data_IF_787381084956
#
_entry.id   IF_787381084956
#
_cell.length_a   1.000
_cell.length_b   1.000
_cell.length_c   1.000
_cell.angle_alpha   90.00
_cell.angle_beta   90.00
_cell.angle_gamma   90.00
#
_symmetry.space_group_name_H-M   'P 1'
#
loop_
_entity.id
_entity.type
_entity.pdbx_description
1 polymer ?
#
# COMPACT_ATOMS: atom_id res chain seq x y z
N UNK A 1 -10.40 -36.87 0.33
CA UNK A 1 -8.44 -35.81 0.95
C UNK A 1 -9.07 -34.67 1.87
N UNK A 2 -8.54 -35.07 2.97
CA UNK A 2 -8.92 -34.00 4.50
C UNK A 2 -7.45 -33.69 4.51
N UNK A 3 -6.95 -32.99 3.28
CA UNK A 3 -5.69 -32.02 3.67
C UNK A 3 -6.09 -30.70 4.87
N UNK A 4 -4.94 -30.68 5.23
CA UNK A 4 -5.27 -29.42 6.52
C UNK A 4 -5.48 -28.19 5.56
N UNK A 5 -6.57 -27.07 5.66
CA UNK A 5 -6.60 -26.16 5.12
C UNK A 5 -5.32 -25.28 5.11
N UNK A 6 -4.98 -24.36 3.78
CA UNK A 6 -3.70 -23.81 3.59
C UNK A 6 -3.24 -22.52 4.62
N UNK A 7 -2.25 -22.26 5.24
CA UNK A 7 -2.17 -21.19 6.02
C UNK A 7 -1.73 -20.01 5.60
N UNK A 8 -2.89 -18.83 5.45
CA UNK A 8 -2.15 -17.78 4.72
C UNK A 8 -1.35 -16.70 5.45
N UNK A 9 -0.12 -15.82 5.08
CA UNK A 9 0.26 -15.13 5.86
C UNK A 9 0.65 -13.77 5.42
N UNK A 10 -0.61 -12.50 5.62
CA UNK A 10 -0.48 -11.70 4.17
C UNK A 10 0.30 -10.48 5.32
N UNK A 11 1.69 -10.08 4.97
CA UNK A 11 1.87 -8.79 5.66
C UNK A 11 2.18 -7.46 4.83
N UNK A 12 1.61 -6.34 5.51
CA UNK A 12 1.29 -5.14 4.71
C UNK A 12 1.24 -3.91 5.19
N UNK A 13 2.14 -2.94 4.41
CA UNK A 13 1.96 -1.76 4.63
C UNK A 13 1.08 -0.92 4.44
N UNK A 14 0.33 0.11 4.76
CA UNK A 14 -0.70 0.62 4.43
C UNK A 14 -0.80 1.91 5.04
N UNK A 15 -0.33 2.98 4.39
CA UNK A 15 -0.50 4.48 4.87
C UNK A 15 -2.03 4.90 5.26
N UNK A 16 -2.74 4.79 4.32
CA UNK A 16 -4.38 5.72 4.30
C UNK A 16 -5.31 4.93 4.03
N UNK A 17 -5.18 3.49 4.46
CA UNK A 17 -6.00 2.47 4.11
C UNK A 17 -6.28 1.80 2.82
N UNK A 18 -5.77 2.40 1.86
CA UNK A 18 -5.87 1.39 0.43
C UNK A 18 -4.97 -0.09 0.11
N UNK A 19 -4.18 0.27 0.77
CA UNK A 19 -3.14 -1.08 0.73
C UNK A 19 -4.12 -2.16 1.64
N UNK A 20 -4.44 -1.59 3.07
CA UNK A 20 -4.95 -2.55 3.36
C UNK A 20 -6.75 -3.46 2.96
N UNK A 21 -7.03 -2.28 2.37
CA UNK A 21 -8.53 -2.12 1.33
C UNK A 21 -8.46 -3.55 0.31
N UNK A 22 -6.80 -3.80 -0.06
CA UNK A 22 -6.49 -4.98 -1.23
C UNK A 22 -6.02 -5.85 -0.14
N UNK A 23 -5.45 -5.28 0.62
CA UNK A 23 -5.46 -7.24 1.62
C UNK A 23 -6.56 -7.71 2.13
N UNK A 24 -7.84 -7.15 2.83
CA UNK A 24 -8.95 -7.40 2.98
C UNK A 24 -9.69 -8.08 1.64
N UNK A 25 -9.19 -7.69 0.50
CA UNK A 25 -10.14 -8.21 -0.18
C UNK A 25 -9.70 -9.92 -0.73
N UNK A 26 -8.21 -9.62 -0.74
CA UNK A 26 -7.53 -10.90 -0.79
C UNK A 26 -7.75 -12.25 0.73
N UNK A 27 -7.32 -11.61 1.75
CA UNK A 27 -8.14 -12.33 3.27
C UNK A 27 -9.22 -12.93 2.75
N UNK A 28 -10.50 -12.49 2.22
CA UNK A 28 -11.45 -12.46 1.96
C UNK A 28 -11.82 -13.76 0.95
N UNK A 29 -10.91 -13.13 0.10
CA UNK A 29 -11.01 -13.84 -1.54
C UNK A 29 -10.01 -15.51 -0.72
N UNK A 30 -9.07 -15.48 -0.07
CA UNK A 30 -8.51 -17.11 0.33
C UNK A 30 -8.94 -17.56 1.52
N UNK A 31 -10.19 -17.14 1.94
CA UNK A 31 -11.30 -17.25 3.23
C UNK A 31 -12.77 -18.27 2.15
N UNK A 32 -12.84 -17.83 1.12
CA UNK A 32 -13.88 -18.07 0.29
C UNK A 32 -13.59 -19.21 -0.23
N UNK A 33 -12.25 -19.50 -0.56
CA UNK A 33 -11.36 -20.84 -1.17
C UNK A 33 -10.44 -21.83 -0.13
N UNK A 34 -11.26 -21.94 1.22
CA UNK A 34 -11.26 -22.86 2.45
C UNK A 34 -9.71 -22.34 2.78
N UNK A 35 -8.66 -21.41 2.92
CA UNK A 35 -7.62 -21.24 3.35
C UNK A 35 -7.88 -20.44 5.19
N UNK A 36 -6.92 -20.61 5.62
CA UNK A 36 -6.82 -19.69 6.88
C UNK A 36 -6.00 -18.55 6.59
N UNK A 37 -6.12 -17.46 6.94
CA UNK A 37 -5.54 -16.06 6.60
C UNK A 37 -5.03 -15.30 8.01
N UNK A 38 -4.22 -14.89 7.83
CA UNK A 38 -3.84 -13.56 9.10
C UNK A 38 -3.35 -12.69 8.20
N UNK A 39 -3.79 -11.51 8.48
CA UNK A 39 -3.33 -10.42 7.48
C UNK A 39 -2.84 -9.69 9.03
N UNK A 40 -1.65 -9.29 9.00
CA UNK A 40 -0.66 -8.53 9.13
C UNK A 40 0.09 -7.25 9.27
N UNK A 41 -0.52 -5.89 9.89
CA UNK A 41 0.13 -5.15 9.41
C UNK A 41 1.77 -5.02 10.20
N UNK A 42 2.49 -4.27 9.23
CA UNK A 42 4.35 -4.12 9.17
C UNK A 42 4.83 -3.02 10.12
N UNK A 43 3.95 -2.06 10.25
CA UNK A 43 4.17 -1.12 11.36
C UNK A 43 4.36 -1.09 12.46
N UNK A 44 2.69 -2.33 12.95
CA UNK A 44 2.14 -2.89 14.13
C UNK A 44 3.56 -3.49 14.78
N UNK A 45 3.76 -4.91 13.84
CA UNK A 45 5.26 -5.27 14.10
C UNK A 45 6.59 -4.81 14.71
N UNK A 46 6.73 -4.29 13.57
CA UNK A 46 7.83 -2.61 13.86
C UNK A 46 7.81 -1.65 14.75
N UNK A 47 6.82 -1.71 15.09
CA UNK A 47 6.95 -0.69 16.84
C UNK A 47 7.08 -1.61 17.92
N UNK A 48 6.38 -2.28 17.78
CA UNK A 48 6.15 -3.63 19.16
C UNK A 48 7.60 -4.79 18.71
N UNK A 49 8.39 -4.81 18.12
CA UNK A 49 9.70 -5.63 18.12
C UNK A 49 9.17 -7.13 18.04
N UNK A 50 7.90 -7.45 17.40
CA UNK A 50 7.43 -8.85 17.51
C UNK A 50 8.16 -9.64 16.13
N UNK A 51 8.88 -10.51 16.25
CA UNK A 51 9.49 -11.63 15.55
C UNK A 51 8.29 -11.94 14.29
N UNK A 52 8.68 -11.97 13.17
CA UNK A 52 8.01 -12.82 12.52
C UNK A 52 7.92 -14.70 12.41
N UNK A 53 7.09 -14.90 12.52
CA UNK A 53 6.67 -16.33 12.50
C UNK A 53 6.20 -16.88 11.21
N UNK A 54 7.72 -17.09 10.10
CA UNK A 54 7.30 -17.39 9.00
C UNK A 54 6.68 -19.30 8.42
N UNK A 55 7.51 -20.01 9.70
CA UNK A 55 7.25 -21.29 9.64
C UNK A 55 5.61 -21.82 9.83
N UNK A 56 4.75 -21.07 10.16
CA UNK A 56 3.23 -21.38 10.42
C UNK A 56 2.27 -20.85 8.82
N UNK A 57 2.83 -20.51 8.15
CA UNK A 57 2.98 -19.85 6.93
C UNK A 57 2.56 -21.18 5.64
N UNK A 58 1.48 -21.90 4.86
CA UNK A 58 2.30 -22.48 3.84
C UNK A 58 2.82 -21.62 2.61
N UNK A 59 1.94 -20.45 2.46
CA UNK A 59 2.57 -19.03 1.47
C UNK A 59 2.49 -18.06 2.38
N UNK A 60 3.04 -17.12 1.93
CA UNK A 60 3.39 -15.38 2.76
C UNK A 60 3.15 -14.61 1.26
N UNK A 61 2.59 -13.72 1.77
CA UNK A 61 1.69 -12.43 0.70
C UNK A 61 2.46 -11.18 0.97
N UNK A 62 3.46 -10.67 0.71
CA UNK A 62 3.78 -9.19 1.00
C UNK A 62 2.61 -7.97 -0.02
N UNK A 63 2.73 -6.92 0.73
CA UNK A 63 1.67 -5.93 0.48
C UNK A 63 2.58 -4.39 0.46
N UNK A 64 2.45 -2.99 -0.37
CA UNK A 64 2.29 -2.17 -0.02
C UNK A 64 2.28 -0.89 -0.72
N UNK A 65 2.23 0.31 -0.70
CA UNK A 65 2.10 1.14 -1.58
C UNK A 65 3.03 1.65 -2.26
N UNK A 66 2.40 2.22 -3.69
CA UNK A 66 3.78 2.29 -4.00
C UNK A 66 4.36 3.91 -3.62
N UNK A 67 5.47 4.38 -3.40
CA UNK A 67 5.83 5.92 -3.03
C UNK A 67 7.16 6.12 -4.06
N UNK A 68 7.23 6.74 -5.04
CA UNK A 68 7.49 7.58 -6.01
C UNK A 68 8.13 6.36 -6.92
N UNK A 69 7.56 5.48 -7.13
CA UNK A 69 7.72 4.45 -8.31
C UNK A 69 8.46 3.05 -7.32
N UNK A 70 8.51 3.01 -6.03
CA UNK A 70 9.49 1.59 -4.97
C UNK A 70 8.16 1.83 -3.91
N UNK A 71 8.87 0.62 -3.05
CA UNK A 71 8.10 0.25 -2.17
C UNK A 71 8.63 1.59 -0.90
N UNK A 72 7.82 1.62 0.37
CA UNK A 72 8.33 2.56 1.02
C UNK A 72 9.67 2.07 1.98
N UNK A 73 10.29 3.09 2.49
CA UNK A 73 11.52 2.52 3.40
C UNK A 73 11.65 1.40 4.38
N UNK A 74 10.00 2.07 4.94
CA UNK A 74 9.62 1.16 6.72
C UNK A 74 8.89 -0.45 5.84
N UNK A 75 8.85 -0.80 4.36
CA UNK A 75 8.53 -1.86 3.73
C UNK A 75 9.90 -2.78 3.76
N UNK A 76 11.10 -2.08 3.53
CA UNK A 76 12.54 -2.60 3.24
C UNK A 76 12.94 -2.69 4.56
N UNK A 77 12.97 -1.84 5.62
CA UNK A 77 13.48 -2.25 6.98
C UNK A 77 12.77 -3.74 7.64
N UNK A 78 11.60 -3.68 7.38
CA UNK A 78 10.43 -5.02 7.69
C UNK A 78 11.00 -6.06 6.69
N UNK A 79 11.48 -6.13 5.22
CA UNK A 79 12.00 -7.15 4.88
C UNK A 79 13.71 -8.13 6.05
N UNK A 80 14.09 -6.86 6.42
CA UNK A 80 15.72 -7.35 7.11
C UNK A 80 15.43 -8.04 7.96
N UNK A 81 13.89 -7.99 8.19
CA UNK A 81 13.96 -9.08 9.89
C UNK A 81 13.17 -10.34 9.65
N UNK A 82 12.89 -10.62 8.20
CA UNK A 82 12.36 -11.94 7.86
C UNK A 82 13.69 -12.68 8.25
N UNK A 83 13.00 -14.13 8.58
CA UNK A 83 14.16 -15.21 8.86
C UNK A 83 14.08 -15.80 7.82
N UNK A 84 15.05 -16.76 7.81
CA UNK A 84 15.41 -17.19 5.86
C UNK A 84 13.80 -18.05 5.75
N UNK A 85 13.63 -17.88 4.45
CA UNK A 85 12.59 -18.55 3.78
C UNK A 85 12.67 -19.69 3.45
N UNK A 86 13.62 -20.43 3.50
CA UNK A 86 13.94 -21.53 3.10
C UNK A 86 12.76 -22.11 1.59
N UNK A 87 13.33 -20.97 0.52
CA UNK A 87 12.46 -21.24 -0.57
C UNK A 87 10.57 -21.39 -0.43
N UNK A 88 10.39 -20.69 0.13
CA UNK A 88 9.34 -20.45 0.78
C UNK A 88 8.65 -19.74 -0.87
N UNK A 89 7.72 -20.06 -1.20
CA UNK A 89 6.77 -19.67 -1.96
C UNK A 89 5.92 -18.34 -1.71
N UNK A 90 6.31 -16.86 -2.20
CA UNK A 90 5.60 -15.97 -2.12
C UNK A 90 5.31 -15.10 -2.88
N UNK A 91 3.67 -14.52 -2.79
CA UNK A 91 3.47 -13.57 -3.36
C UNK A 91 3.53 -12.22 -3.36
N UNK A 92 3.80 -11.22 -4.38
CA UNK A 92 3.78 -9.92 -4.04
C UNK A 92 2.55 -9.09 -4.29
N UNK A 93 1.90 -8.05 -3.79
CA UNK A 93 0.91 -6.98 -4.49
C UNK A 93 1.53 -5.39 -4.10
N UNK A 94 0.76 -4.73 -5.11
CA UNK A 94 1.32 -3.05 -4.19
C UNK A 94 -0.17 -2.69 -5.25
N UNK A 95 -0.17 -1.27 -4.24
CA UNK A 95 -1.41 -0.30 -4.64
C UNK A 95 -0.87 0.87 -4.90
N UNK A 96 -1.52 1.25 -5.89
CA UNK A 96 -0.74 2.63 -6.54
C UNK A 96 -1.95 3.92 -7.46
N UNK A 97 -2.18 4.98 -6.91
CA UNK A 97 -2.76 5.86 -7.33
C UNK A 97 -2.86 6.01 -8.75
N UNK A 98 -1.94 5.32 -9.69
CA UNK A 98 -2.12 5.45 -11.30
C UNK A 98 -1.29 4.11 -11.54
N UNK A 99 -2.08 4.00 -12.89
CA UNK A 99 -1.25 2.58 -13.51
C UNK A 99 -0.41 2.41 -14.02
N UNK A 100 0.37 3.97 -14.18
CA UNK A 100 1.53 4.16 -15.10
C UNK A 100 2.51 4.12 -14.35
N UNK A 101 4.38 3.46 -14.84
CA UNK A 101 5.65 3.48 -14.30
C UNK A 101 5.75 2.37 -13.20
N UNK A 102 4.84 1.62 -13.11
CA UNK A 102 4.64 0.89 -11.46
C UNK A 102 5.67 -0.51 -11.93
N UNK A 103 6.22 -0.89 -12.96
CA UNK A 103 6.88 -2.23 -13.07
C UNK A 103 8.20 -2.05 -12.48
N UNK A 104 8.72 -0.97 -12.15
CA UNK A 104 9.83 -1.03 -11.42
C UNK A 104 9.91 -1.52 -9.69
N UNK A 105 8.60 -0.84 -9.13
CA UNK A 105 8.62 -0.97 -7.78
C UNK A 105 8.70 -2.26 -6.75
N UNK A 106 8.80 -3.34 -8.04
CA UNK A 106 8.76 -4.89 -7.64
C UNK A 106 9.83 -5.47 -7.90
N UNK A 107 10.84 -4.81 -8.70
CA UNK A 107 12.25 -5.77 -8.79
C UNK A 107 13.18 -5.67 -6.88
N UNK A 108 12.70 -4.52 -6.64
CA UNK A 108 13.80 -4.06 -6.01
C UNK A 108 13.68 -5.46 -4.42
N UNK A 109 12.09 -5.12 -4.10
CA UNK A 109 10.93 -5.66 -3.35
C UNK A 109 11.67 -7.66 -3.51
N UNK A 110 11.85 -7.89 -4.57
CA UNK A 110 11.58 -9.12 -5.12
C UNK A 110 13.00 -9.56 -5.40
N UNK A 111 14.17 -8.87 -5.32
CA UNK A 111 15.65 -9.19 -5.09
C UNK A 111 15.47 -9.24 -3.48
N UNK A 112 15.51 -8.08 -2.89
CA UNK A 112 15.43 -8.83 -1.13
C UNK A 112 14.29 -9.49 -1.00
N UNK A 113 13.44 -10.22 -1.45
CA UNK A 113 13.28 -11.82 -0.69
C UNK A 113 13.66 -12.96 -1.03
N UNK A 114 13.89 -12.69 -2.67
CA UNK A 114 15.42 -13.97 -2.68
C UNK A 114 16.42 -14.02 -2.15
N UNK A 115 16.87 -12.83 -1.70
CA UNK A 115 18.04 -12.47 -1.03
C UNK A 115 17.93 -13.41 0.50
N UNK A 116 16.71 -13.32 1.12
CA UNK A 116 16.37 -14.15 1.92
C UNK A 116 15.53 -15.49 1.87
N UNK A 117 15.94 -16.07 0.74
CA UNK A 117 15.27 -17.20 0.38
C UNK A 117 14.06 -17.84 0.19
N UNK A 118 13.13 -16.61 -0.20
CA UNK A 118 11.67 -16.34 -0.46
C UNK A 118 11.73 -16.26 -2.07
N UNK A 119 10.57 -17.46 -2.54
CA UNK A 119 10.27 -17.46 -4.08
C UNK A 119 9.46 -16.68 -4.29
N UNK A 120 9.21 -15.43 -4.94
CA UNK A 120 8.33 -14.49 -5.46
C UNK A 120 7.48 -15.28 -6.82
N UNK A 121 6.66 -15.88 -6.95
CA UNK A 121 5.68 -16.75 -7.77
C UNK A 121 4.42 -15.38 -8.35
N UNK A 122 4.08 -15.14 -7.64
CA UNK A 122 3.20 -13.74 -8.14
C UNK A 122 3.31 -12.50 -8.15
N UNK A 123 2.78 -11.65 -8.77
CA UNK A 123 3.14 -10.26 -8.45
C UNK A 123 1.54 -9.59 -9.14
N UNK A 124 1.40 -8.34 -8.41
CA UNK A 124 0.35 -7.51 -8.72
C UNK A 124 -0.16 -6.13 -8.48
N UNK A 125 -0.39 -5.51 -9.90
CA UNK A 125 -0.91 -4.31 -9.62
C UNK A 125 -2.16 -3.86 -9.15
N UNK A 126 -2.90 -3.05 -8.10
CA UNK A 126 -4.14 -2.89 -7.71
C UNK A 126 -4.00 -1.11 -7.43
N UNK A 127 -4.80 -0.77 -8.83
CA UNK A 127 -5.00 0.93 -8.79
C UNK A 127 -6.22 1.31 -7.98
N UNK A 128 -5.46 2.33 -7.23
CA UNK A 128 -6.71 2.51 -6.02
C UNK A 128 -6.91 4.27 -5.80
N UNK A 129 -7.60 4.51 -5.21
CA UNK A 129 -7.99 6.06 -5.26
C UNK A 129 -6.36 6.82 -4.64
N UNK A 130 -6.13 7.69 -5.39
CA UNK A 130 -4.78 8.82 -5.34
C UNK A 130 -4.98 9.14 -4.10
N UNK A 131 -3.40 9.03 -3.08
CA UNK A 131 -3.24 9.94 -1.85
C UNK A 131 -2.69 11.38 -1.21
N UNK A 132 -2.71 11.61 -2.88
CA UNK A 132 -1.82 13.00 -2.95
C UNK A 132 -2.07 13.25 -4.62
N UNK A 133 -1.84 14.56 -4.69
CA UNK A 133 -2.47 16.01 -6.22
C UNK A 133 -3.57 15.99 -6.09
N UNK A 134 -4.50 14.51 -6.72
CA UNK A 134 -5.81 14.66 -6.86
C UNK A 134 -6.73 14.41 -6.17
N UNK A 135 -7.85 14.37 -5.90
CA UNK A 135 -9.05 13.53 -5.54
C UNK A 135 -9.56 12.82 -6.92
N UNK A 136 -10.06 11.39 -7.07
CA UNK A 136 -10.63 10.98 -7.79
C UNK A 136 -12.40 11.74 -7.40
N UNK A 137 -13.12 11.26 -8.56
CA UNK A 137 -14.68 11.53 -7.81
C UNK A 137 -14.79 10.26 -7.83
N UNK A 138 -16.09 10.04 -7.06
CA UNK A 138 -16.43 8.67 -6.26
C UNK A 138 -16.84 8.04 -7.11
N UNK A 139 -17.67 7.82 -8.59
CA UNK A 139 -17.54 6.77 -9.37
C UNK A 139 -16.56 6.38 -9.65
N UNK A 140 -15.66 7.01 -9.67
CA UNK A 140 -14.26 6.08 -10.51
C UNK A 140 -13.40 5.56 -9.02
N UNK A 141 -13.67 6.42 -7.66
CA UNK A 141 -12.96 5.74 -6.56
C UNK A 141 -14.15 3.80 -6.60
N UNK A 142 -15.52 4.35 -6.85
CA UNK A 142 -16.02 2.77 -6.58
C UNK A 142 -15.74 1.99 -7.35
N UNK A 143 -15.39 2.40 -9.26
CA UNK A 143 -14.70 1.29 -10.05
C UNK A 143 -13.48 0.52 -9.46
N UNK A 144 -12.29 1.78 -9.75
CA UNK A 144 -11.23 1.14 -8.94
C UNK A 144 -11.56 0.03 -7.84
N UNK A 145 -12.02 -0.04 -6.67
CA UNK A 145 -12.55 -0.99 -5.99
C UNK A 145 -12.80 -2.38 -6.56
N UNK A 146 -14.34 -1.74 -7.12
CA UNK A 146 -14.90 -3.10 -8.42
C UNK A 146 -13.38 -4.18 -8.43
N UNK A 147 -12.90 -3.01 -9.26
CA UNK A 147 -11.54 -3.96 -10.21
C UNK A 147 -10.87 -4.48 -9.41
N UNK A 148 -10.26 -4.03 -8.28
CA UNK A 148 -9.42 -4.34 -7.30
C UNK A 148 -9.89 -5.47 -6.66
N UNK A 149 -11.58 -5.47 -6.43
CA UNK A 149 -11.83 -6.97 -6.26
C UNK A 149 -12.10 -8.13 -7.39
N UNK A 150 -12.43 -7.79 -8.13
CA UNK A 150 -12.48 -8.61 -9.64
C UNK A 150 -10.56 -9.17 -9.49
N UNK A 151 -9.59 -8.31 -9.66
CA UNK A 151 -8.58 -8.99 -9.77
C UNK A 151 -7.91 -9.70 -8.92
N UNK A 152 -8.36 -9.15 -7.39
CA UNK A 152 -8.02 -9.73 -6.03
C UNK A 152 -8.77 -11.54 -6.61
N UNK A 153 -9.52 -11.69 -6.48
CA UNK A 153 -10.24 -13.35 -7.00
C UNK A 153 -9.28 -13.78 -7.96
N UNK A 154 -9.05 -13.37 -9.08
CA UNK A 154 -8.52 -13.81 -10.02
C UNK A 154 -6.77 -14.42 -9.82
N UNK A 155 -5.81 -13.37 -9.10
CA UNK A 155 -5.07 -13.11 -8.36
C UNK A 155 -4.81 -14.99 -7.21
N UNK A 156 -6.18 -14.53 -6.28
CA UNK A 156 -5.89 -15.98 -5.46
C UNK A 156 -5.83 -17.08 -5.66
N UNK A 157 -6.97 -17.13 -7.01
CA UNK A 157 -7.12 -18.47 -8.11
C UNK A 157 -5.87 -18.94 -8.72
N UNK A 158 -5.35 -17.91 -9.10
CA UNK A 158 -3.66 -18.36 -9.83
C UNK A 158 -2.83 -18.27 -8.49
N UNK A 159 -2.65 -18.21 -7.60
CA UNK A 159 -1.38 -18.38 -6.78
C UNK A 159 -1.94 -19.92 -5.88
N UNK A 160 -3.45 -20.31 -6.10
CA UNK A 160 -3.71 -22.06 -5.41
C UNK A 160 -3.52 -22.78 -6.51
N UNK A 161 -3.35 -22.35 -7.85
CA UNK A 161 -3.29 -23.21 -8.85
C UNK A 161 -1.79 -23.09 -9.21
N UNK A 162 -1.24 -22.71 -8.77
CA UNK A 162 0.34 -22.77 -8.70
C UNK A 162 0.77 -21.97 -9.95
N UNK A 163 -0.18 -21.14 -10.48
CA UNK A 163 0.04 -20.01 -11.94
C UNK A 163 1.08 -19.21 -11.69
N UNK A 164 2.45 -19.04 -12.31
CA UNK A 164 2.63 -18.26 -11.80
C UNK A 164 2.63 -16.84 -12.76
N UNK A 165 3.10 -15.59 -12.04
CA UNK A 165 2.76 -14.56 -12.92
C UNK A 165 3.31 -13.09 -12.27
N UNK A 166 4.29 -13.23 -12.99
CA UNK A 166 5.56 -12.24 -12.84
C UNK A 166 5.36 -11.01 -13.58
N UNK A 167 5.49 -9.59 -13.27
CA UNK A 167 5.11 -8.80 -14.06
C UNK A 167 7.18 -8.77 -15.15
N UNK A 168 7.22 -7.93 -15.72
CA UNK A 168 7.99 -8.10 -17.00
C UNK A 168 8.74 -6.63 -16.60
N UNK A 169 10.04 -6.45 -16.49
CA UNK A 169 10.23 -5.00 -16.00
C UNK A 169 11.45 -5.26 -17.00
N UNK A 170 11.76 -3.77 -17.28
CA UNK A 170 13.13 -3.50 -18.25
C UNK A 170 14.33 -3.24 -17.20
N UNK A 171 15.32 -3.60 -17.41
CA UNK A 171 16.48 -2.64 -16.72
C UNK A 171 16.30 -1.23 -16.63
N UNK A 172 15.78 -0.25 -17.89
CA UNK A 172 15.70 1.00 -17.32
C UNK A 172 14.35 1.12 -16.39
N UNK A 173 13.44 0.47 -15.83
CA UNK A 173 12.48 0.85 -14.99
C UNK A 173 13.33 0.69 -13.99
N UNK A 174 14.10 -0.08 -13.81
CA UNK A 174 14.73 -0.72 -12.57
C UNK A 174 16.11 0.77 -12.22
N UNK A 175 16.44 1.22 -13.10
CA UNK A 175 17.46 2.20 -12.60
C UNK A 175 17.01 3.45 -12.60
N UNK A 176 15.79 4.03 -13.13
CA UNK A 176 14.85 5.12 -12.85
C UNK A 176 14.55 4.88 -11.41
N UNK A 177 13.69 3.70 -10.90
CA UNK A 177 12.96 3.16 -9.56
C UNK A 177 14.49 3.61 -8.55
N UNK A 178 15.59 3.14 -8.72
CA UNK A 178 16.53 3.22 -8.02
C UNK A 178 16.86 4.63 -7.51
N UNK A 179 16.56 5.36 -8.60
CA UNK A 179 17.37 6.60 -8.52
C UNK A 179 15.91 7.58 -7.69
N UNK A 180 14.57 7.41 -7.99
CA UNK A 180 13.67 8.03 -7.23
C UNK A 180 13.41 7.71 -6.37
N UNK A 181 13.89 6.35 -5.93
CA UNK A 181 13.92 6.01 -4.04
C UNK A 181 14.47 6.77 -3.47
N UNK A 182 15.84 6.85 -3.65
CA UNK A 182 16.88 8.08 -2.64
C UNK A 182 16.22 9.22 -2.81
N UNK A 183 16.05 10.00 -3.78
CA UNK A 183 15.14 11.05 -3.98
C UNK A 183 14.21 11.07 -2.88
N UNK A 184 13.29 10.06 -2.88
CA UNK A 184 11.76 10.49 -2.50
C UNK A 184 11.76 10.26 -0.64
N UNK A 185 13.24 9.41 -0.03
CA UNK A 185 13.69 9.35 0.70
C UNK A 185 13.83 10.32 1.17
N UNK A 186 14.71 10.99 0.96
CA UNK A 186 15.23 12.49 1.24
C UNK A 186 14.04 13.57 1.46
N UNK A 187 12.92 13.08 0.05
CA UNK A 187 11.98 14.23 0.17
C UNK A 187 10.93 14.16 1.14
N UNK A 188 11.08 12.84 1.28
CA UNK A 188 9.78 12.11 2.36
C UNK A 188 10.40 12.77 4.03
N UNK A 189 11.51 12.78 4.15
CA UNK A 189 11.78 13.53 5.69
C UNK A 189 11.85 15.03 5.72
N UNK A 190 11.93 15.32 4.39
CA UNK A 190 12.00 17.19 4.33
C UNK A 190 10.84 17.22 4.57
N UNK A 191 9.29 16.94 3.78
CA UNK A 191 8.41 16.84 3.69
C UNK A 191 7.62 16.46 5.53
N UNK A 192 8.45 15.85 5.78
CA UNK A 192 7.84 15.04 7.67
C UNK A 192 8.22 16.42 8.47
N UNK A 193 9.53 17.25 8.20
CA UNK A 193 9.91 18.03 8.93
C UNK A 193 9.43 19.33 9.02
N UNK A 194 8.30 19.71 7.63
CA UNK A 194 8.01 20.60 7.17
C UNK A 194 6.34 20.76 7.78
N UNK A 195 6.08 19.20 8.24
CA UNK A 195 4.58 19.55 9.27
C UNK A 195 4.72 20.42 10.34
N UNK A 196 3.11 21.22 10.53
CA UNK A 196 2.91 21.70 11.70
C UNK A 196 1.45 21.62 11.86
N UNK A 197 1.25 22.09 13.10
CA UNK A 197 -0.02 22.10 13.38
C UNK A 197 -0.63 23.38 13.85
N UNK A 198 -1.78 23.53 13.18
CA UNK A 198 -2.50 25.08 13.20
C UNK A 198 -3.14 25.34 15.26
N UNK A 199 -3.87 26.03 15.29
CA UNK A 199 -4.89 26.30 16.18
C UNK A 199 -6.01 25.61 16.50
N UNK A 200 -6.23 24.60 15.76
CA UNK A 200 -7.53 23.73 15.74
C UNK A 200 -7.13 22.30 16.41
N UNK A 201 -5.73 22.22 17.09
CA UNK A 201 -5.01 21.38 17.20
C UNK A 201 -5.61 21.22 18.83
N UNK A 202 -6.09 20.10 19.07
CA UNK A 202 -6.84 19.78 20.20
C UNK A 202 -5.99 18.77 21.15
N UNK A 203 -4.59 18.84 20.75
CA UNK A 203 -3.41 17.74 21.37
C UNK A 203 -4.31 16.07 21.54
N UNK A 204 -5.08 15.55 21.11
CA UNK A 204 -5.71 14.03 21.33
C UNK A 204 -4.65 13.50 20.87
N UNK A 205 -3.18 13.38 20.66
CA UNK A 205 -2.35 12.03 20.21
C UNK A 205 -2.36 11.13 19.20
N UNK A 206 -3.70 11.39 18.48
CA UNK A 206 -3.65 10.09 17.22
C UNK A 206 -2.75 10.25 16.20
N UNK A 207 -2.29 11.61 15.89
CA UNK A 207 -1.37 11.60 14.62
C UNK A 207 -0.11 10.67 15.51
N UNK A 208 0.44 10.77 16.81
CA UNK A 208 1.74 10.20 17.53
C UNK A 208 1.73 9.07 17.53
N UNK A 209 -0.24 7.93 17.83
CA UNK A 209 0.02 6.62 18.15
C UNK A 209 0.08 6.56 16.58
N UNK A 210 -0.65 6.66 15.83
CA UNK A 210 -1.05 6.55 14.27
C UNK A 210 0.75 6.45 13.33
N UNK A 211 1.34 7.43 13.80
CA UNK A 211 2.57 7.37 12.94
C UNK A 211 3.44 5.78 12.86
N UNK A 212 3.90 5.50 11.70
CA UNK A 212 4.41 4.22 11.46
C UNK A 212 5.69 3.93 11.83
N UNK A 213 6.37 5.42 11.92
CA UNK A 213 8.02 5.43 11.81
C UNK A 213 8.49 6.25 13.12
N UNK A 214 7.25 6.69 14.50
CA UNK A 214 7.53 6.80 15.61
C UNK A 214 8.24 8.85 14.96
N UNK A 215 7.75 8.99 14.13
CA UNK A 215 8.28 10.31 13.73
C UNK A 215 7.37 12.06 14.34
N UNK A 216 6.38 11.36 15.30
CA UNK A 216 5.67 12.45 15.85
C UNK A 216 5.71 12.47 17.31
N UNK A 217 6.33 13.64 17.91
CA UNK A 217 5.98 13.07 19.43
C UNK A 217 5.64 14.39 20.03
N UNK A 218 4.82 14.54 21.36
CA UNK A 218 4.56 15.82 22.13
C UNK A 218 5.84 16.05 23.28
N UNK A 219 5.98 17.21 22.78
CA UNK A 219 7.06 17.81 24.03
C UNK A 219 6.71 19.45 24.11
N UNK A 220 6.88 20.01 25.43
CA UNK A 220 6.24 21.28 26.18
C UNK A 220 4.69 21.10 25.72
N UNK A 221 3.94 20.33 25.54
CA UNK A 221 2.08 20.98 25.26
C UNK A 221 2.37 21.21 23.78
N UNK A 222 3.66 20.87 23.00
CA UNK A 222 3.40 20.94 21.22
C UNK A 222 3.57 19.53 20.61
N UNK A 223 3.13 19.61 19.62
CA UNK A 223 2.97 18.38 18.42
C UNK A 223 4.37 18.57 17.56
N UNK A 224 5.71 17.70 17.65
CA UNK A 224 6.68 18.15 17.23
C UNK A 224 6.99 17.09 15.90
N UNK A 225 7.49 17.37 14.85
CA UNK A 225 7.57 16.25 13.57
C UNK A 225 9.10 16.64 13.66
N UNK A 226 9.86 15.05 13.15
CA UNK A 226 11.06 14.79 13.20
C UNK A 226 11.90 14.23 11.20
N UNK A 227 12.64 13.67 11.36
CA UNK A 227 13.15 13.04 10.12
C UNK A 227 12.73 11.81 9.64
N UNK A 228 11.77 11.21 10.57
CA UNK A 228 11.63 9.84 10.03
C UNK A 228 10.34 9.87 9.32
N UNK A 229 9.65 10.45 8.77
CA UNK A 229 8.73 10.40 7.77
C UNK A 229 9.11 9.96 6.87
N UNK A 230 7.62 8.82 6.13
CA UNK A 230 7.65 7.66 5.19
C UNK A 230 7.03 8.44 4.40
N UNK A 231 5.95 9.95 4.28
CA UNK A 231 5.54 10.24 3.40
C UNK A 231 4.19 9.29 3.36
N UNK A 232 3.78 8.99 4.02
CA UNK A 232 2.27 7.92 4.22
C UNK A 232 1.09 8.68 4.23
N UNK A 233 1.11 10.12 4.28
CA UNK A 233 0.29 10.79 4.95
C UNK A 233 -0.81 10.44 5.91
N UNK A 234 -0.36 9.66 6.69
CA UNK A 234 -1.51 8.84 7.72
C UNK A 234 -1.66 10.19 8.71
N UNK A 235 -0.93 10.56 9.29
CA UNK A 235 -1.30 11.82 10.16
C UNK A 235 -2.10 13.02 9.77
N UNK A 236 -1.82 13.23 8.50
CA UNK A 236 -3.04 14.34 7.87
C UNK A 236 -4.02 13.90 7.56
N UNK A 237 -4.50 12.55 7.50
CA UNK A 237 -6.09 12.51 6.97
C UNK A 237 -6.68 11.94 8.11
N UNK A 238 -6.09 11.32 9.22
CA UNK A 238 -5.89 10.95 10.35
C UNK A 238 -6.67 11.73 11.49
N UNK A 239 -6.73 12.98 11.32
CA UNK A 239 -6.71 13.91 12.03
C UNK A 239 -8.03 14.53 11.83
N UNK A 240 -8.83 14.65 13.22
CA UNK A 240 -10.21 14.63 13.49
C UNK A 240 -10.26 16.03 13.22
N UNK A 241 -9.79 17.17 13.41
CA UNK A 241 -10.16 18.46 13.55
C UNK A 241 -8.97 19.13 11.75
N UNK A 242 -8.38 18.04 11.42
CA UNK A 242 -8.03 18.68 10.34
C UNK A 242 -6.46 19.50 10.22
N UNK A 243 -5.93 19.66 11.69
CA UNK A 243 -5.27 20.36 12.21
C UNK A 243 -3.38 20.02 11.67
N UNK A 244 -3.45 19.24 10.96
CA UNK A 244 -2.05 18.86 10.26
C UNK A 244 -1.90 19.30 8.65
N UNK A 245 -1.07 20.19 8.67
CA UNK A 245 -0.34 20.64 6.97
C UNK A 245 1.11 21.11 6.85
N UNK A 246 1.08 21.02 5.74
CA UNK A 246 2.53 21.19 5.31
C UNK A 246 2.98 22.11 5.12
N UNK A 247 3.89 23.29 5.65
CA UNK A 247 4.52 24.35 5.33
C UNK A 247 4.52 24.72 3.74
N UNK A 248 4.92 23.57 3.11
CA UNK A 248 5.67 23.92 1.59
C UNK A 248 4.96 22.32 1.14
N UNK A 249 4.39 22.74 0.26
CA UNK A 249 3.79 21.42 -0.77
C UNK A 249 2.49 21.36 -0.76
N UNK A 250 1.58 22.13 -0.18
CA UNK A 250 0.04 21.95 0.34
C UNK A 250 -0.58 21.62 -0.53
N UNK A 251 -0.17 21.52 -2.14
CA UNK A 251 -0.91 21.04 -3.08
C UNK A 251 -0.69 19.63 -3.09
N UNK A 252 -0.10 18.73 -2.38
CA UNK A 252 0.01 17.50 -2.53
C UNK A 252 -1.21 16.85 -1.66
N UNK A 253 -1.43 17.25 -0.61
CA UNK A 253 -3.13 17.46 0.37
C UNK A 253 -3.96 17.02 -0.54
N UNK A 254 -4.81 16.10 -0.42
CA UNK A 254 -6.05 16.45 -1.01
C UNK A 254 -7.10 16.59 -0.01
N UNK A 255 -7.70 17.88 -0.73
CA UNK A 255 -9.05 17.91 0.29
C UNK A 255 -10.11 17.97 -0.26
N UNK A 256 -11.79 17.97 -0.26
CA UNK A 256 -11.82 17.18 1.33
C UNK A 256 -11.20 15.77 0.78
N UNK A 257 -10.44 15.03 1.80
CA UNK A 257 -9.90 13.60 2.05
C UNK A 257 -11.32 12.47 1.89
N UNK A 258 -11.42 11.55 1.00
CA UNK A 258 -12.23 10.31 0.65
C UNK A 258 -12.89 9.47 1.75
N UNK A 259 -13.63 9.17 1.94
CA UNK A 259 -13.69 7.32 3.16
C UNK A 259 -14.05 6.66 1.64
N UNK A 260 -13.29 5.91 1.65
CA UNK A 260 -13.28 4.62 0.73
C UNK A 260 -14.76 3.93 1.10
N UNK A 261 -14.38 3.70 2.27
CA UNK A 261 -16.03 2.19 2.74
C UNK A 261 -17.08 2.79 2.75
N UNK A 262 -17.55 4.28 2.65
CA UNK A 262 -18.05 5.43 2.49
C UNK A 262 -18.73 5.15 0.78
N UNK A 263 -17.59 5.65 0.85
CA UNK A 263 -18.18 5.58 -0.79
C UNK A 263 -18.07 4.45 -2.03
N UNK A 264 -17.70 3.12 -1.35
CA UNK A 264 -17.95 1.78 -1.93
C UNK A 264 -19.61 1.27 -1.65
N UNK A 265 -19.87 1.72 -0.19
CA UNK A 265 -21.22 1.25 -0.06
C UNK A 265 -22.02 2.00 0.11
N UNK A 266 -22.27 2.81 -0.42
CA UNK A 266 -22.82 4.04 -1.17
C UNK A 266 -23.62 3.75 -2.82
N UNK A 267 -24.84 2.81 -2.29
CA UNK A 267 -25.93 2.39 -3.32
C UNK A 267 -26.00 3.72 -4.39
N UNK A 268 -25.88 4.79 -4.02
CA UNK A 268 -26.50 5.90 -5.02
C UNK A 268 -25.50 6.65 -6.00
N UNK A 269 -24.05 6.01 -5.44
CA UNK A 269 -22.97 6.08 -6.35
C UNK A 269 -22.77 5.41 -7.62
N UNK A 270 -23.20 6.18 -8.62
CA UNK A 270 -22.85 5.27 -9.57
C UNK A 270 -22.03 5.33 -10.55
N UNK A 271 -21.63 3.61 -11.13
CA UNK A 271 -20.53 3.61 -11.83
C UNK A 271 -19.84 4.17 -12.71
N UNK A 272 -18.77 4.46 -12.85
CA UNK A 272 -17.95 5.48 -13.95
C UNK A 272 -17.60 4.58 -14.75
N UNK A 273 -17.91 4.54 -15.70
CA UNK A 273 -16.98 4.00 -16.70
C UNK A 273 -16.28 4.65 -18.00
N UNK A 274 -14.80 4.21 -17.60
CA UNK A 274 -13.83 5.09 -18.49
C UNK A 274 -14.02 3.69 -19.85
N UNK A 275 -14.04 4.48 -20.97
CA UNK A 275 -14.30 3.89 -22.13
C UNK A 275 -12.62 3.73 -22.91
N UNK A 276 -11.93 3.55 -24.16
CA UNK A 276 -10.93 3.81 -25.23
C UNK A 276 -11.45 5.26 -25.68
N UNK A 277 -12.81 5.87 -25.56
CA UNK A 277 -12.63 7.07 -26.03
C UNK A 277 -12.99 8.44 -24.92
N UNK A 278 -12.38 8.11 -23.69
CA UNK A 278 -11.90 8.79 -22.20
C UNK A 278 -10.59 9.29 -22.64
N UNK A 279 -10.99 10.81 -22.73
CA UNK A 279 -10.11 11.93 -23.07
C UNK A 279 -9.02 12.01 -21.76
N UNK A 280 -8.10 12.73 -22.03
CA UNK A 280 -7.19 13.43 -20.45
C UNK A 280 -6.55 12.39 -19.74
N UNK A 281 -6.11 13.26 -18.66
CA UNK A 281 -5.47 12.65 -17.71
C UNK A 281 -6.10 11.17 -17.26
N UNK A 282 -7.20 10.87 -17.20
CA UNK A 282 -7.64 8.80 -16.90
C UNK A 282 -7.61 8.06 -18.27
N UNK A 283 -6.94 8.41 -19.59
CA UNK A 283 -7.11 7.58 -20.71
C UNK A 283 -6.59 6.65 -20.47
N UNK A 284 -5.34 6.25 -19.89
CA UNK A 284 -3.85 5.33 -19.64
C UNK A 284 -4.65 4.36 -18.28
N UNK A 285 -6.03 4.77 -17.47
CA UNK A 285 -6.72 3.86 -16.80
C UNK A 285 -7.53 2.68 -17.35
N UNK A 286 -7.87 3.34 -18.88
CA UNK A 286 -8.48 2.27 -19.89
C UNK A 286 -7.94 1.20 -19.43
N UNK A 287 -6.74 1.10 -20.23
CA UNK A 287 -6.19 -0.23 -20.38
C UNK A 287 -6.01 -1.08 -19.29
N UNK A 288 -5.46 -0.69 -17.71
CA UNK A 288 -5.92 -1.06 -16.29
C UNK A 288 -6.92 -1.65 -16.29
N UNK A 289 -8.56 -1.03 -16.56
CA UNK A 289 -9.28 -1.06 -16.24
C UNK A 289 -10.47 -2.79 -17.00
N UNK A 290 -9.93 -2.06 -18.33
CA UNK A 290 -10.32 -3.56 -19.32
C UNK A 290 -9.22 -4.55 -19.26
N UNK A 291 -8.21 -4.73 -18.63
CA UNK A 291 -7.34 -5.90 -18.66
C UNK A 291 -8.07 -6.86 -17.40
N UNK A 292 -8.11 -8.08 -17.28
CA UNK A 292 -9.09 -9.13 -16.61
C UNK A 292 -7.67 -9.73 -15.67
#
# INVERSE_FOLDING_TARGET
MTGHPRTIGIFYFSGTGNTKAVTDILATSFKEQGCAVDAIAIDEMLKNNINVEMGKYDIAGFGYPVHAFNAPRIFFEFLTLLPDGDQKKTFVFKSSGDPFMNGGSTVLVRKALHEKGYIVSSERLFVMPANVFIRYRDPLIKQLFNTAVRRGKTMVKEILLDVPRLQKNTLFSTYITAAFSALESFGARFFGKNLYVTDSCNLCGICISNCPTNNITKQKGHIRFHSKCTFCMRCIYSCPPNAISPRFLRFLVIKPWYNLQKIVSDTTVKDFHITHKTKGFFRHFYRYLSEQ
#
